data_IF_824615104458
#
_entry.id   IF_824615104458
#
_cell.length_a   1.000
_cell.length_b   1.000
_cell.length_c   1.000
_cell.angle_alpha   90.00
_cell.angle_beta   90.00
_cell.angle_gamma   90.00
#
_symmetry.space_group_name_H-M   'P 1'
#
loop_
_entity.id
_entity.type
_entity.pdbx_description
1 polymer ?
#
# COMPACT_ATOMS: atom_id res chain seq x y z
N UNK A 1 13.19 -5.18 7.79
CA UNK A 1 13.77 -5.07 6.66
C UNK A 1 12.87 -3.98 5.97
N UNK A 2 13.83 -2.94 5.11
CA UNK A 2 13.52 -1.23 4.51
C UNK A 2 13.36 -2.11 3.49
N UNK A 3 11.95 -1.80 2.53
CA UNK A 3 11.03 -1.46 1.44
C UNK A 3 10.69 -0.17 0.97
N UNK A 4 11.51 -0.34 -0.37
CA UNK A 4 11.43 1.04 -1.25
C UNK A 4 10.38 0.94 -2.68
N UNK A 5 9.16 0.80 -2.79
CA UNK A 5 8.15 0.02 -3.94
C UNK A 5 8.67 1.78 -4.84
N UNK A 6 7.89 1.58 -5.80
CA UNK A 6 7.52 3.19 -6.49
C UNK A 6 6.77 4.11 -6.53
N UNK A 7 5.74 3.39 -5.48
CA UNK A 7 4.86 4.89 -4.74
C UNK A 7 4.52 4.70 -3.52
N UNK A 8 4.86 2.87 -2.42
CA UNK A 8 4.98 3.16 -1.36
C UNK A 8 6.14 3.01 -0.63
N UNK A 9 6.89 3.27 0.50
CA UNK A 9 7.82 2.92 0.83
C UNK A 9 8.01 2.92 2.46
N UNK A 10 8.80 1.94 3.18
CA UNK A 10 8.52 1.53 4.67
C UNK A 10 9.50 0.64 5.15
N UNK A 11 8.86 0.20 5.57
CA UNK A 11 10.33 -1.21 6.88
C UNK A 11 8.78 -2.00 7.26
N UNK A 12 9.19 -3.28 6.29
CA UNK A 12 8.69 -4.78 7.20
C UNK A 12 9.48 -5.37 8.14
N UNK A 13 8.62 -5.82 9.44
CA UNK A 13 8.84 -6.44 10.72
C UNK A 13 8.78 -7.81 10.76
N UNK A 14 9.95 -8.73 10.62
CA UNK A 14 9.41 -10.14 10.47
C UNK A 14 9.47 -10.73 11.57
N UNK A 15 9.89 -9.86 13.08
CA UNK A 15 9.16 -10.89 14.01
C UNK A 15 7.64 -10.28 14.21
N UNK A 16 7.01 -9.39 14.30
CA UNK A 16 5.63 -8.66 13.95
C UNK A 16 4.75 -9.19 13.03
N UNK A 17 5.65 -9.43 11.57
CA UNK A 17 5.01 -9.84 10.52
C UNK A 17 3.73 -8.72 10.03
N UNK A 18 4.46 -7.80 10.19
CA UNK A 18 3.72 -6.28 9.71
C UNK A 18 4.46 -5.56 9.29
N UNK A 19 3.76 -4.45 8.19
CA UNK A 19 4.50 -3.58 6.89
C UNK A 19 4.03 -2.31 7.69
N UNK A 20 5.37 -1.62 8.17
CA UNK A 20 5.02 -0.01 8.23
C UNK A 20 5.28 0.69 7.58
N UNK A 21 4.04 1.20 6.78
CA UNK A 21 4.06 2.11 5.54
C UNK A 21 4.89 3.34 5.66
N UNK A 22 5.56 4.00 5.94
CA UNK A 22 6.23 5.49 5.85
C UNK A 22 5.75 6.50 4.97
N UNK A 23 5.96 6.30 3.56
CA UNK A 23 5.18 7.44 2.33
C UNK A 23 4.27 6.50 1.71
N UNK A 24 3.83 7.64 1.04
CA UNK A 24 3.10 7.11 -0.24
C UNK A 24 2.81 8.31 -1.58
N UNK A 25 3.56 8.04 -2.67
CA UNK A 25 3.52 9.44 -3.46
C UNK A 25 4.91 9.92 -2.63
N UNK A 26 4.14 11.27 -2.12
CA UNK A 26 5.25 12.38 -2.09
C UNK A 26 4.43 12.64 -0.42
N UNK A 27 3.87 11.80 0.22
CA UNK A 27 3.32 12.44 1.29
C UNK A 27 3.71 11.26 2.39
N UNK A 28 4.41 11.73 3.39
CA UNK A 28 4.95 11.05 4.72
C UNK A 28 3.76 10.69 5.36
N UNK A 29 3.43 9.18 5.72
CA UNK A 29 2.55 8.85 6.40
C UNK A 29 3.61 7.86 7.72
N UNK A 30 2.39 6.95 8.69
CA UNK A 30 2.59 6.33 9.61
C UNK A 30 1.26 5.49 9.20
N UNK A 31 1.27 4.36 8.99
CA UNK A 31 0.37 2.85 9.24
C UNK A 31 1.25 1.54 9.03
N UNK A 32 0.21 0.94 9.70
CA UNK A 32 0.59 -0.38 10.13
C UNK A 32 0.10 -1.15 9.70
N UNK A 33 0.41 -2.37 8.99
CA UNK A 33 -0.32 -3.05 7.67
C UNK A 33 -0.24 -4.50 7.72
N UNK A 34 -1.13 -4.89 8.66
CA UNK A 34 -0.90 -6.41 8.91
C UNK A 34 -1.38 -7.10 7.63
N UNK A 35 -1.21 -8.57 7.74
CA UNK A 35 -1.34 -9.42 6.41
C UNK A 35 -2.02 -9.29 5.55
N UNK A 36 -3.53 -9.50 6.52
CA UNK A 36 -4.83 -9.23 6.23
C UNK A 36 -5.65 -7.95 5.98
N UNK A 37 -5.22 -6.49 6.34
CA UNK A 37 -5.30 -5.02 5.99
C UNK A 37 -4.63 -4.90 4.71
N UNK A 38 -3.72 -5.92 4.63
CA UNK A 38 -2.01 -5.35 3.00
C UNK A 38 -3.52 -6.06 1.74
N UNK A 39 -3.78 -7.44 2.57
CA UNK A 39 -4.66 -8.24 1.14
C UNK A 39 -5.84 -7.63 0.92
N UNK A 40 -7.03 -7.40 2.35
CA UNK A 40 -7.89 -6.30 1.81
C UNK A 40 -7.59 -4.94 0.85
N UNK A 41 -6.73 -4.41 1.18
CA UNK A 41 -6.32 -3.20 0.20
C UNK A 41 -6.06 -3.21 -1.08
N UNK A 42 -4.91 -4.98 -1.12
CA UNK A 42 -4.59 -5.04 -2.76
C UNK A 42 -5.90 -5.83 -3.38
N UNK A 43 -6.20 -6.38 -2.64
CA UNK A 43 -8.12 -6.99 -3.59
C UNK A 43 -8.34 -5.78 -3.69
N UNK A 44 -8.77 -4.95 -2.76
CA UNK A 44 -9.56 -3.27 -3.02
C UNK A 44 -9.56 -2.83 -4.19
N UNK A 45 -7.81 -2.06 -4.39
CA UNK A 45 -7.32 -1.75 -5.40
C UNK A 45 -7.26 -2.93 -6.54
N UNK A 46 -7.21 -3.78 -6.74
CA UNK A 46 -7.12 -4.42 -7.89
C UNK A 46 -8.60 -4.80 -8.23
N UNK A 47 -9.95 -4.71 -7.75
CA UNK A 47 -11.02 -4.83 -8.49
C UNK A 47 -11.23 -3.68 -9.00
N UNK A 48 -10.75 -2.35 -8.73
CA UNK A 48 -10.90 -0.65 -9.26
C UNK A 48 -9.52 -1.00 -10.37
N UNK A 49 -9.00 -1.33 -10.45
CA UNK A 49 -7.37 -1.02 -11.22
C UNK A 49 -7.65 -0.65 -12.93
N UNK A 50 -8.82 -0.24 -13.20
CA UNK A 50 -9.18 -0.11 -14.46
C UNK A 50 -10.19 0.59 -14.64
N UNK A 51 -10.75 1.70 -13.45
CA UNK A 51 -11.51 2.79 -13.29
C UNK A 51 -10.50 4.01 -13.66
N UNK A 52 -10.84 4.69 -15.21
CA UNK A 52 -10.36 5.92 -15.48
C UNK A 52 -10.11 7.15 -14.30
N UNK A 53 -11.31 7.15 -13.32
CA UNK A 53 -11.31 8.40 -12.74
C UNK A 53 -10.08 8.37 -11.40
N UNK A 54 -9.55 6.75 -11.40
CA UNK A 54 -8.74 6.61 -10.27
C UNK A 54 -9.39 6.20 -8.72
N UNK A 55 -8.47 6.41 -7.74
CA UNK A 55 -9.30 5.65 -6.70
C UNK A 55 -9.15 6.51 -5.52
N UNK A 56 -10.06 6.50 -4.57
CA UNK A 56 -9.65 7.26 -2.95
C UNK A 56 -9.82 6.27 -1.92
N UNK A 57 -8.25 5.92 -1.65
CA UNK A 57 -7.91 5.01 -0.39
C UNK A 57 -7.95 5.92 0.61
N UNK A 58 -8.51 5.72 2.08
CA UNK A 58 -8.04 5.67 3.29
C UNK A 58 -7.07 4.78 3.70
N UNK A 59 -5.83 5.08 4.58
CA UNK A 59 -4.75 4.65 5.07
C UNK A 59 -4.88 4.61 6.58
N UNK A 60 -5.06 3.82 7.40
CA UNK A 60 -5.90 3.73 8.93
C UNK A 60 -5.10 4.75 9.59
N UNK A 61 -5.64 6.30 9.45
CA UNK A 61 -5.56 7.41 10.56
C UNK A 61 -5.09 8.93 9.94
N UNK A 62 -5.14 8.61 8.64
CA UNK A 62 -4.64 9.59 7.72
C UNK A 62 -5.68 10.39 6.89
N UNK A 63 -5.66 11.44 5.67
CA UNK A 63 -5.92 12.24 4.77
C UNK A 63 -6.32 11.25 3.74
N UNK A 64 -7.98 11.36 3.16
CA UNK A 64 -7.67 10.39 1.79
C UNK A 64 -7.11 10.84 0.24
N UNK A 65 -6.12 9.87 0.62
CA UNK A 65 -5.45 9.70 -1.16
C UNK A 65 -6.01 9.73 -2.24
N UNK A 66 -6.22 10.36 -3.01
CA UNK A 66 -6.44 10.05 -4.36
C UNK A 66 -5.18 9.56 -5.34
N UNK A 67 -5.34 8.70 -5.85
CA UNK A 67 -4.60 8.08 -6.95
C UNK A 67 -4.80 7.93 -8.31
N UNK A 68 -4.69 8.24 -9.14
CA UNK A 68 -4.69 8.12 -10.66
C UNK A 68 -4.70 6.52 -11.21
N UNK A 69 -5.38 6.31 -12.00
CA UNK A 69 -5.04 4.69 -12.76
C UNK A 69 -3.71 4.36 -12.58
N UNK A 70 -2.97 4.95 -13.33
CA UNK A 70 -1.47 4.75 -13.17
C UNK A 70 -0.82 4.40 -11.60
N UNK A 71 -0.96 5.08 -10.51
CA UNK A 71 -0.89 5.17 -9.36
C UNK A 71 -1.51 4.25 -8.75
N UNK A 72 -2.56 3.86 -9.17
CA UNK A 72 -3.36 2.56 -8.53
C UNK A 72 -2.76 1.44 -9.00
N UNK A 73 -1.93 1.43 -10.34
CA UNK A 73 -1.40 -0.07 -10.38
C UNK A 73 -0.25 0.08 -10.00
N UNK A 74 0.88 0.88 -9.65
CA UNK A 74 1.69 1.17 -9.25
C UNK A 74 1.65 0.40 -7.80
N UNK A 75 0.94 1.20 -7.09
CA UNK A 75 0.50 0.61 -6.03
C UNK A 75 0.36 -0.78 -5.53
N UNK A 76 -0.47 -1.22 -6.45
CA UNK A 76 -0.86 -2.83 -6.49
C UNK A 76 0.44 -3.54 -6.70
N UNK A 77 1.13 -3.08 -7.55
CA UNK A 77 2.41 -4.21 -7.89
C UNK A 77 3.52 -3.72 -6.37
N UNK A 78 3.29 -2.70 -5.44
CA UNK A 78 4.35 -2.50 -4.19
C UNK A 78 3.95 -3.65 -3.58
N UNK A 79 2.58 -3.15 -3.34
CA UNK A 79 1.47 -4.43 -2.65
C UNK A 79 1.88 -5.96 -2.79
N UNK A 80 2.02 -6.43 -3.96
CA UNK A 80 2.50 -7.81 -4.37
C UNK A 80 3.85 -8.04 -4.27
N UNK A 81 4.78 -7.17 -3.97
CA UNK A 81 5.98 -7.34 -3.74
C UNK A 81 6.52 -7.60 -2.19
N UNK A 82 5.57 -6.58 -1.15
CA UNK A 82 5.17 -6.74 0.32
C UNK A 82 4.59 -7.58 0.71
N UNK A 83 3.27 -7.98 -0.10
CA UNK A 83 2.68 -9.37 0.24
C UNK A 83 3.23 -11.02 0.68
N UNK A 84 4.56 -10.72 -0.45
CA UNK A 84 5.39 -12.15 -0.30
C UNK A 84 6.33 -12.15 0.62
N UNK A 85 6.89 -10.83 1.64
CA UNK A 85 7.16 -10.85 2.58
C UNK A 85 6.55 -11.70 4.21
N UNK A 86 4.73 -11.53 4.17
CA UNK A 86 4.28 -12.30 4.84
C UNK A 86 4.89 -13.90 5.26
N UNK A 87 4.31 -13.83 6.03
CA UNK A 87 4.48 -15.34 6.23
C UNK A 87 2.89 -15.94 6.90
#
# INVERSE_FOLDING_TARGET
MKVTGSIISGEFDEQMNEFSLESVKHFLTRSTLRKNQLDTLYQYLTLHKNEEDGQVITLYDQLPLRLTQEETSMFIEDLDQIKKLYH
#
